data_IF_913542302405
#
_entry.id   IF_913542302405
#
_cell.length_a   1.000
_cell.length_b   1.000
_cell.length_c   1.000
_cell.angle_alpha   90.00
_cell.angle_beta   90.00
_cell.angle_gamma   90.00
#
_symmetry.space_group_name_H-M   'P 1'
#
loop_
_entity.id
_entity.type
_entity.pdbx_description
1 polymer ?
#
# COMPACT_ATOMS: atom_id res chain seq x y z
N UNK A 1 23.69 7.46 -2.81
CA UNK A 1 23.17 6.08 -1.98
C UNK A 1 23.35 6.48 -0.84
N UNK A 2 22.14 6.67 -0.59
CA UNK A 2 21.10 7.45 0.71
C UNK A 2 20.24 6.58 1.41
N UNK A 3 19.86 5.05 0.89
CA UNK A 3 18.70 4.18 1.37
C UNK A 3 18.97 3.57 2.67
N UNK A 4 20.31 3.46 2.82
CA UNK A 4 21.23 2.51 3.85
C UNK A 4 20.79 3.29 5.49
N UNK A 5 20.91 4.63 5.54
CA UNK A 5 20.80 5.18 6.64
C UNK A 5 19.65 5.41 7.50
N UNK A 6 18.50 5.24 6.61
CA UNK A 6 16.87 5.26 7.19
C UNK A 6 17.03 3.90 7.94
N UNK A 7 17.49 3.14 7.25
CA UNK A 7 17.19 1.29 7.68
C UNK A 7 17.83 1.51 9.52
N UNK A 8 18.31 2.08 9.53
CA UNK A 8 19.88 2.03 10.94
C UNK A 8 19.00 2.69 11.51
N UNK A 9 18.10 3.62 11.39
CA UNK A 9 16.97 4.59 12.86
C UNK A 9 16.00 4.10 13.24
N UNK A 10 15.38 3.12 11.83
CA UNK A 10 14.41 2.08 12.50
C UNK A 10 14.58 1.55 13.11
N UNK A 11 15.59 0.46 13.20
CA UNK A 11 16.34 -0.63 14.11
C UNK A 11 16.18 -0.29 15.51
N UNK A 12 17.00 0.65 15.68
CA UNK A 12 16.50 1.62 17.28
C UNK A 12 15.25 1.68 18.19
N UNK A 13 14.58 1.90 17.34
CA UNK A 13 13.32 1.87 17.96
C UNK A 13 12.57 0.91 18.04
N UNK A 14 12.99 0.21 17.35
CA UNK A 14 12.31 -1.37 16.97
C UNK A 14 12.69 -2.23 18.63
N UNK A 15 14.09 -1.87 19.04
CA UNK A 15 14.68 -2.59 19.77
C UNK A 15 14.20 -2.03 21.28
N UNK A 16 13.71 -0.61 21.27
CA UNK A 16 13.05 0.58 22.51
C UNK A 16 12.00 -0.04 22.80
N UNK A 17 11.32 -0.44 21.61
CA UNK A 17 9.50 -0.95 21.68
C UNK A 17 9.24 -2.44 22.28
N UNK A 18 10.41 -3.06 22.12
CA UNK A 18 10.20 -5.05 22.71
C UNK A 18 10.85 -4.77 23.67
N UNK A 19 11.59 -4.06 24.52
CA UNK A 19 12.59 -3.98 25.92
C UNK A 19 10.85 -3.38 26.26
N UNK A 20 10.63 -2.27 26.14
CA UNK A 20 9.41 -1.53 27.08
C UNK A 20 8.08 -2.89 27.19
N UNK A 21 7.62 -3.60 26.31
CA UNK A 21 6.88 -4.40 26.50
C UNK A 21 7.54 -5.48 27.58
N UNK A 22 8.24 -6.70 27.32
CA UNK A 22 9.18 -7.24 28.48
C UNK A 22 8.92 -6.74 29.70
N UNK A 23 9.39 -5.30 29.88
CA UNK A 23 9.06 -4.88 31.34
C UNK A 23 8.09 -4.39 31.75
N UNK A 24 7.08 -4.47 31.19
CA UNK A 24 5.49 -4.22 31.80
C UNK A 24 4.96 -5.56 31.80
N UNK A 25 5.77 -7.04 31.27
CA UNK A 25 4.89 -8.11 31.88
C UNK A 25 5.80 -8.66 32.82
N UNK A 26 7.25 -8.24 33.47
CA UNK A 26 7.77 -8.56 34.91
C UNK A 26 7.34 -7.79 36.19
N UNK A 27 6.45 -6.44 35.77
CA UNK A 27 5.72 -5.64 36.87
C UNK A 27 4.11 -5.73 37.07
N UNK A 28 3.65 -6.75 36.24
CA UNK A 28 2.43 -7.41 36.23
C UNK A 28 2.33 -8.63 37.39
N UNK A 29 3.49 -9.46 38.09
CA UNK A 29 3.39 -10.61 38.03
C UNK A 29 3.63 -11.07 39.59
N UNK A 30 3.58 -9.78 40.50
CA UNK A 30 4.48 -9.16 41.72
C UNK A 30 3.53 -9.11 43.04
N UNK A 31 3.13 -9.89 43.89
CA UNK A 31 3.19 -9.42 45.52
C UNK A 31 1.50 -8.92 45.79
N UNK A 32 0.80 -9.26 46.69
CA UNK A 32 0.43 -8.78 47.56
C UNK A 32 -0.85 -10.54 48.42
N UNK A 33 0.50 -11.13 48.99
CA UNK A 33 0.35 -11.71 50.07
C UNK A 33 0.00 -10.88 51.49
N UNK A 34 -1.21 -11.19 52.31
CA UNK A 34 -1.39 -10.86 53.64
C UNK A 34 -1.68 -9.46 53.73
N UNK A 35 -2.77 -9.10 54.55
CA UNK A 35 -3.13 -8.16 55.30
C UNK A 35 -4.51 -8.56 55.71
N UNK A 36 -4.29 -8.89 56.99
CA UNK A 36 -5.34 -8.48 58.46
C UNK A 36 -6.93 -8.89 58.17
N UNK A 37 -7.38 -9.51 58.96
CA UNK A 37 -9.18 -9.39 59.33
C UNK A 37 -9.45 -8.18 60.46
N UNK A 38 -10.30 -7.47 60.00
CA UNK A 38 -10.56 -6.11 60.88
C UNK A 38 -11.56 -6.68 61.80
N UNK A 39 -11.32 -6.44 63.13
CA UNK A 39 -12.26 -6.56 64.50
C UNK A 39 -13.45 -6.05 64.22
N UNK A 40 -14.90 -6.73 64.31
CA UNK A 40 -16.04 -6.73 64.41
C UNK A 40 -16.83 -5.72 65.72
N UNK A 41 -16.82 -4.32 65.39
CA UNK A 41 -17.57 -3.52 65.70
C UNK A 41 -19.07 -3.55 65.74
N UNK A 42 -19.54 -3.64 66.94
CA UNK A 42 -20.89 -3.24 67.25
C UNK A 42 -21.69 -2.33 66.52
N UNK A 43 -22.84 -2.70 65.64
CA UNK A 43 -23.54 -1.52 65.15
C UNK A 43 -24.70 -1.38 65.81
N UNK A 44 -24.66 -0.18 66.29
CA UNK A 44 -25.58 0.80 66.70
C UNK A 44 -27.03 0.48 65.98
N UNK A 45 -28.22 -0.53 66.91
CA UNK A 45 -29.68 -0.95 66.62
C UNK A 45 -30.12 0.05 65.79
N UNK A 46 -29.87 0.61 64.99
CA UNK A 46 -31.11 1.85 63.94
C UNK A 46 -32.40 1.52 63.45
N UNK A 47 -33.15 2.40 64.94
CA UNK A 47 -34.91 1.56 64.87
C UNK A 47 -34.87 1.58 63.32
N UNK A 48 -36.35 0.94 62.88
CA UNK A 48 -37.27 0.60 61.57
C UNK A 48 -37.88 1.71 61.30
N UNK A 49 -37.34 3.27 60.76
CA UNK A 49 -37.99 3.47 60.51
C UNK A 49 -38.52 3.36 58.96
N UNK A 50 -40.12 3.28 58.86
CA UNK A 50 -40.65 3.02 57.75
C UNK A 50 -40.68 4.16 56.79
N UNK A 51 -39.46 4.51 56.00
CA UNK A 51 -39.96 5.01 54.94
C UNK A 51 -40.57 4.54 53.79
N UNK A 52 -41.10 5.63 53.57
CA UNK A 52 -42.74 6.10 52.90
C UNK A 52 -41.94 4.86 51.22
N UNK A 53 -42.61 4.14 50.45
CA UNK A 53 -42.79 3.52 49.58
C UNK A 53 -42.08 4.86 48.11
N UNK A 54 -42.51 5.79 48.31
CA UNK A 54 -42.17 6.89 47.62
C UNK A 54 -40.54 7.44 47.39
N UNK A 55 -39.88 6.62 48.28
CA UNK A 55 -38.35 7.12 48.69
C UNK A 55 -37.22 6.32 47.51
N UNK A 56 -38.14 5.03 47.44
CA UNK A 56 -37.88 3.82 46.03
C UNK A 56 -37.98 4.17 44.86
N UNK A 57 -38.92 4.81 44.48
CA UNK A 57 -39.39 4.79 43.55
C UNK A 57 -38.07 6.23 42.97
N UNK A 58 -38.02 7.42 43.73
CA UNK A 58 -37.06 7.79 43.33
C UNK A 58 -35.68 7.41 42.98
N UNK A 59 -35.14 6.76 44.11
CA UNK A 59 -33.59 6.21 44.07
C UNK A 59 -33.82 4.99 42.62
N UNK A 60 -34.94 4.82 42.23
CA UNK A 60 -35.14 4.38 40.81
C UNK A 60 -34.81 4.94 40.07
N UNK A 61 -35.44 6.05 40.18
CA UNK A 61 -35.58 6.70 38.67
C UNK A 61 -34.07 7.53 38.90
N UNK A 62 -33.44 7.99 39.79
CA UNK A 62 -32.29 8.51 39.78
C UNK A 62 -30.92 7.45 39.21
N UNK A 63 -31.52 6.09 39.50
CA UNK A 63 -30.38 4.99 39.65
C UNK A 63 -30.31 5.07 37.54
N UNK A 64 -31.58 4.83 37.10
CA UNK A 64 -32.04 4.66 35.78
C UNK A 64 -31.18 5.87 34.53
N UNK A 65 -31.58 7.37 35.23
CA UNK A 65 -31.48 8.37 34.71
C UNK A 65 -29.02 8.25 34.79
N UNK A 66 -28.67 7.83 35.65
CA UNK A 66 -27.19 7.56 35.68
C UNK A 66 -26.37 6.49 34.76
N UNK A 67 -27.46 5.74 34.54
CA UNK A 67 -27.12 4.63 34.00
C UNK A 67 -26.86 4.98 32.41
N UNK A 68 -28.30 5.94 32.09
CA UNK A 68 -28.56 6.17 30.69
C UNK A 68 -27.51 7.36 30.35
N UNK A 69 -26.61 8.30 31.40
CA UNK A 69 -25.66 9.09 30.50
C UNK A 69 -24.50 8.71 30.57
N UNK A 70 -23.67 7.75 31.55
CA UNK A 70 -22.56 6.46 31.17
C UNK A 70 -22.85 5.75 30.19
N UNK A 71 -24.30 5.02 29.68
CA UNK A 71 -24.23 4.34 28.39
C UNK A 71 -23.65 5.38 26.79
N UNK A 72 -24.46 6.13 27.22
CA UNK A 72 -24.51 7.32 26.11
C UNK A 72 -23.05 8.13 25.78
N UNK A 73 -22.59 8.17 27.08
CA UNK A 73 -21.33 8.66 27.20
C UNK A 73 -19.97 7.54 26.32
N UNK A 74 -21.04 6.35 26.45
CA UNK A 74 -19.69 5.17 25.70
C UNK A 74 -20.04 5.55 24.72
N UNK A 75 -21.30 5.08 24.13
CA UNK A 75 -21.85 5.12 22.65
C UNK A 75 -21.22 5.99 21.99
N UNK A 76 -21.59 7.25 22.35
CA UNK A 76 -21.07 8.65 21.40
C UNK A 76 -18.89 8.67 21.25
N UNK A 77 -18.86 8.33 22.61
CA UNK A 77 -17.09 7.59 22.36
C UNK A 77 -16.59 6.78 21.15
N UNK A 78 -17.52 5.64 21.49
CA UNK A 78 -17.52 4.52 20.35
C UNK A 78 -17.99 5.26 18.86
N UNK A 79 -18.71 5.97 18.66
CA UNK A 79 -19.67 6.50 17.26
C UNK A 79 -17.70 7.43 16.65
N UNK A 80 -17.30 8.25 17.46
CA UNK A 80 -16.55 9.58 17.34
C UNK A 80 -15.23 8.32 16.72
N UNK A 81 -14.93 7.18 17.44
CA UNK A 81 -13.78 6.07 17.48
C UNK A 81 -13.98 5.09 15.81
N UNK A 82 -15.22 4.79 15.57
CA UNK A 82 -15.06 4.12 14.78
C UNK A 82 -14.59 4.82 13.13
N UNK A 83 -15.34 6.11 13.25
CA UNK A 83 -14.70 7.01 11.82
C UNK A 83 -12.91 7.10 11.87
N UNK A 84 -12.67 7.14 12.78
CA UNK A 84 -11.19 7.21 12.68
C UNK A 84 -10.47 6.06 12.09
N UNK A 85 -10.97 5.08 12.49
CA UNK A 85 -10.09 3.65 11.93
C UNK A 85 -10.65 3.46 10.54
N UNK A 86 -11.33 3.92 10.15
CA UNK A 86 -12.43 3.62 8.23
C UNK A 86 -11.39 5.21 7.50
N UNK A 87 -11.04 6.11 8.46
CA UNK A 87 -10.52 7.07 6.95
C UNK A 87 -8.81 6.43 7.48
N UNK A 88 -8.23 5.55 8.54
CA UNK A 88 -6.91 5.21 8.43
C UNK A 88 -6.81 4.15 8.05
N UNK A 89 -8.00 3.08 7.74
CA UNK A 89 -8.31 1.99 6.40
C UNK A 89 -7.77 2.68 5.14
N UNK A 90 -8.27 3.77 4.81
CA UNK A 90 -8.53 3.99 3.53
C UNK A 90 -7.23 4.79 3.36
N UNK A 91 -6.62 5.94 3.77
CA UNK A 91 -5.21 6.34 3.91
C UNK A 91 -4.53 5.19 3.83
N UNK A 92 -4.57 4.05 4.87
CA UNK A 92 -2.90 2.88 4.30
C UNK A 92 -3.60 2.37 2.83
N UNK A 93 -4.48 2.30 2.56
CA UNK A 93 -4.99 1.95 0.87
C UNK A 93 -4.51 2.55 0.27
N UNK A 94 -4.71 3.77 0.07
CA UNK A 94 -3.95 5.27 -0.70
C UNK A 94 -2.71 4.93 -0.84
N UNK A 95 -1.96 4.89 0.30
CA UNK A 95 -0.67 4.57 0.13
C UNK A 95 0.15 3.41 0.15
N UNK A 96 -0.65 1.96 -0.03
CA UNK A 96 -0.21 0.70 -1.01
C UNK A 96 -0.31 1.13 -2.30
N UNK A 97 -1.60 1.68 -2.94
CA UNK A 97 -1.86 2.17 -4.25
C UNK A 97 -0.73 2.93 -5.25
N UNK A 98 -0.11 3.91 -4.26
CA UNK A 98 1.06 4.62 -4.22
C UNK A 98 2.36 3.90 -4.51
N UNK A 99 2.51 3.00 -3.40
CA UNK A 99 3.74 2.11 -3.29
C UNK A 99 3.83 1.70 -5.00
N UNK A 100 2.73 0.82 -5.08
CA UNK A 100 2.53 -0.16 -5.75
C UNK A 100 3.11 0.58 -7.42
N UNK A 101 2.03 1.75 -6.94
CA UNK A 101 2.31 2.13 -8.79
C UNK A 101 3.74 2.53 -8.78
N UNK A 102 4.82 3.05 -8.03
CA UNK A 102 5.99 3.34 -8.05
C UNK A 102 6.82 2.09 -7.98
N UNK A 103 6.83 1.09 -7.63
CA UNK A 103 7.17 -0.16 -7.90
C UNK A 103 7.00 -0.63 -9.17
N UNK A 104 5.84 -0.38 -9.97
CA UNK A 104 5.52 -0.33 -11.44
C UNK A 104 5.94 0.37 -12.24
N UNK A 105 6.15 1.62 -12.09
CA UNK A 105 7.12 2.90 -12.75
C UNK A 105 8.52 2.28 -12.76
N UNK A 106 9.31 2.01 -11.62
CA UNK A 106 11.00 1.42 -11.49
C UNK A 106 10.57 0.34 -12.40
N UNK A 107 10.04 -1.22 -12.45
CA UNK A 107 10.19 -2.24 -13.03
C UNK A 107 9.87 -2.02 -14.69
N UNK A 108 8.95 -0.79 -14.73
CA UNK A 108 9.00 0.06 -16.20
C UNK A 108 10.23 0.34 -16.90
N UNK A 109 10.77 1.40 -16.19
CA UNK A 109 12.00 1.72 -16.70
C UNK A 109 12.86 0.76 -16.28
N UNK A 110 13.41 -0.49 -15.20
CA UNK A 110 14.72 -1.09 -15.68
C UNK A 110 14.11 -2.28 -17.05
N UNK A 111 12.80 -2.28 -17.39
CA UNK A 111 12.75 -3.61 -18.84
C UNK A 111 12.82 -2.27 -19.77
N UNK A 112 12.89 -1.12 -19.84
CA UNK A 112 13.26 -0.39 -20.68
C UNK A 112 14.67 -0.38 -21.24
N UNK A 113 15.37 0.13 -19.78
CA UNK A 113 16.57 -0.10 -19.92
C UNK A 113 17.80 -1.81 -20.17
N UNK A 114 16.78 -2.11 -19.91
CA UNK A 114 17.41 -4.01 -20.53
C UNK A 114 17.41 -4.19 -22.24
N UNK A 115 15.56 -3.53 -22.37
CA UNK A 115 15.93 -3.50 -23.53
C UNK A 115 16.33 -2.85 -24.80
N UNK A 116 16.63 -1.30 -24.22
CA UNK A 116 17.82 -0.95 -24.56
C UNK A 116 19.16 -2.03 -24.70
N UNK A 117 19.58 -2.08 -23.94
CA UNK A 117 20.70 -2.75 -23.59
C UNK A 117 20.99 -4.02 -25.03
N UNK A 118 20.11 -5.13 -24.43
CA UNK A 118 19.84 -5.83 -25.63
C UNK A 118 19.99 -5.06 -26.93
N UNK A 119 19.17 -4.17 -27.43
CA UNK A 119 19.48 -3.82 -28.64
C UNK A 119 20.90 -3.59 -28.93
N UNK A 120 21.62 -3.11 -28.21
CA UNK A 120 22.64 -2.65 -29.04
C UNK A 120 23.84 -3.87 -28.66
N UNK A 121 23.45 -4.56 -28.17
CA UNK A 121 24.21 -6.36 -28.16
C UNK A 121 24.07 -7.22 -29.54
N UNK A 122 22.80 -6.91 -30.01
CA UNK A 122 21.77 -7.19 -31.16
C UNK A 122 20.89 -8.38 -31.05
N UNK A 123 20.65 -8.50 -29.40
CA UNK A 123 19.90 -9.16 -28.93
C UNK A 123 18.60 -9.31 -28.76
N UNK A 124 17.61 -8.66 -30.27
CA UNK A 124 17.14 -8.13 -30.65
C UNK A 124 15.66 -8.93 -29.99
N UNK A 125 15.20 -10.33 -30.29
CA UNK A 125 14.09 -11.12 -29.51
C UNK A 125 14.36 -10.87 -28.01
N UNK A 126 15.64 -10.76 -27.28
CA UNK A 126 15.52 -10.43 -26.03
C UNK A 126 14.83 -9.01 -25.77
N UNK A 127 15.47 -8.08 -26.70
CA UNK A 127 14.97 -7.04 -26.43
C UNK A 127 13.59 -6.68 -26.92
N UNK A 128 13.18 -7.29 -27.64
CA UNK A 128 11.39 -7.79 -28.11
C UNK A 128 10.48 -7.70 -26.55
N UNK A 129 11.24 -9.08 -26.27
CA UNK A 129 10.54 -9.28 -24.82
C UNK A 129 10.86 -8.58 -24.00
N UNK A 130 11.87 -7.58 -23.65
CA UNK A 130 11.83 -6.81 -22.23
C UNK A 130 10.67 -5.34 -22.48
N UNK A 131 10.62 -4.78 -23.97
CA UNK A 131 9.89 -3.79 -24.39
C UNK A 131 8.70 -4.62 -24.10
N UNK A 132 8.01 -5.93 -24.68
CA UNK A 132 6.88 -6.21 -24.26
C UNK A 132 6.17 -6.37 -22.76
N UNK A 133 7.22 -6.77 -22.01
CA UNK A 133 7.18 -6.46 -19.99
C UNK A 133 6.38 -5.41 -20.12
N UNK A 134 7.57 -4.27 -20.42
CA UNK A 134 7.45 -2.88 -19.94
C UNK A 134 5.88 -1.99 -20.63
N UNK A 135 5.10 -2.84 -21.54
CA UNK A 135 4.21 -2.33 -22.16
C UNK A 135 2.89 -3.10 -21.06
N UNK A 136 2.95 -4.39 -21.11
CA UNK A 136 2.24 -5.24 -20.03
C UNK A 136 2.18 -4.36 -18.77
N UNK A 137 2.88 -3.45 -18.56
CA UNK A 137 2.45 -2.87 -17.12
C UNK A 137 2.07 -1.41 -17.41
N UNK A 138 2.92 -0.80 -18.82
CA UNK A 138 2.17 -0.04 -18.94
C UNK A 138 1.73 0.68 -20.90
N UNK A 139 0.84 0.01 -20.90
CA UNK A 139 0.61 0.22 -22.19
C UNK A 139 0.34 1.16 -23.37
N UNK A 140 0.49 2.36 -22.98
CA UNK A 140 0.89 3.77 -23.65
C UNK A 140 1.69 4.17 -23.52
N UNK A 141 3.12 3.26 -22.37
CA UNK A 141 4.74 4.35 -22.31
C UNK A 141 4.96 4.49 -23.75
N UNK A 142 5.62 5.77 -23.78
CA UNK A 142 6.12 5.28 -25.70
C UNK A 142 7.66 5.29 -25.81
N UNK A 143 8.39 5.23 -24.77
CA UNK A 143 9.48 4.57 -25.33
C UNK A 143 9.73 3.04 -25.37
N UNK A 144 8.44 2.35 -24.71
CA UNK A 144 8.58 0.77 -24.60
C UNK A 144 7.85 0.71 -25.73
N UNK A 145 7.31 1.75 -26.18
CA UNK A 145 6.21 1.15 -27.61
C UNK A 145 7.43 1.68 -29.03
N UNK A 146 8.04 2.60 -28.78
CA UNK A 146 9.38 2.46 -29.25
C UNK A 146 9.84 1.58 -29.57
N UNK A 147 11.00 1.18 -28.47
CA UNK A 147 11.94 0.26 -28.46
C UNK A 147 11.32 -1.03 -28.77
N UNK A 148 10.01 -2.02 -29.29
CA UNK A 148 9.02 -2.98 -29.03
C UNK A 148 9.47 -2.61 -30.64
N UNK A 149 8.80 -1.43 -31.72
CA UNK A 149 8.95 -1.44 -32.83
C UNK A 149 9.93 -1.85 -33.77
N UNK A 150 11.57 -0.94 -32.88
CA UNK A 150 12.56 -1.10 -33.32
C UNK A 150 12.32 -2.44 -33.20
N UNK A 151 12.65 -3.16 -32.10
CA UNK A 151 13.41 -4.41 -32.23
C UNK A 151 12.60 -5.26 -32.90
N UNK A 152 11.38 -5.48 -33.13
CA UNK A 152 10.07 -6.23 -34.57
C UNK A 152 10.72 -5.75 -35.99
N UNK A 153 11.50 -4.82 -35.95
CA UNK A 153 11.99 -4.42 -37.28
C UNK A 153 13.12 -5.05 -37.43
N UNK A 154 13.94 -4.77 -36.64
CA UNK A 154 15.39 -5.68 -36.34
C UNK A 154 15.14 -6.86 -36.46
N UNK A 155 14.40 -7.32 -36.34
CA UNK A 155 13.83 -9.16 -36.33
C UNK A 155 13.83 -9.47 -37.51
N UNK A 156 12.49 -8.34 -38.07
CA UNK A 156 12.72 -8.85 -39.42
C UNK A 156 13.59 -8.69 -40.38
N UNK A 157 14.45 -8.11 -40.20
CA UNK A 157 15.89 -8.59 -41.10
C UNK A 157 16.14 -9.97 -41.30
N UNK A 158 15.67 -10.76 -40.52
CA UNK A 158 16.26 -12.35 -40.45
C UNK A 158 15.02 -13.37 -41.29
N UNK A 159 13.44 -12.54 -41.27
CA UNK A 159 12.33 -13.02 -41.76
C UNK A 159 11.27 -12.84 -42.62
N UNK A 160 11.18 -12.89 -43.82
CA UNK A 160 10.14 -12.03 -44.49
C UNK A 160 8.76 -11.80 -44.20
N UNK A 161 8.10 -12.89 -43.27
CA UNK A 161 6.55 -12.28 -42.84
C UNK A 161 6.65 -11.57 -41.68
N UNK A 162 7.85 -11.50 -40.83
CA UNK A 162 7.98 -10.74 -39.43
C UNK A 162 7.70 -9.10 -39.86
N UNK A 163 8.40 -8.77 -41.46
CA UNK A 163 8.22 -7.64 -41.71
C UNK A 163 6.88 -6.29 -41.90
N UNK A 164 5.88 -7.52 -42.61
CA UNK A 164 4.66 -7.00 -42.72
C UNK A 164 4.12 -6.90 -41.08
N UNK A 165 4.20 -7.32 -39.91
CA UNK A 165 3.92 -7.09 -38.96
C UNK A 165 4.51 -5.67 -38.25
N UNK A 166 5.46 -5.62 -38.68
CA UNK A 166 6.50 -4.86 -38.06
C UNK A 166 6.43 -3.29 -38.93
N UNK A 167 5.89 -3.25 -40.03
CA UNK A 167 5.57 -2.49 -40.58
C UNK A 167 4.27 -1.97 -40.40
N UNK A 168 3.00 -2.43 -40.35
CA UNK A 168 1.78 -2.25 -39.51
C UNK A 168 1.56 -1.29 -38.22
N UNK A 169 3.03 -2.06 -36.96
CA UNK A 169 3.14 -1.79 -35.76
C UNK A 169 3.70 -0.27 -36.09
N UNK A 170 4.94 -0.07 -37.15
CA UNK A 170 5.48 0.82 -37.27
C UNK A 170 3.85 2.05 -37.90
N UNK A 171 3.27 1.86 -38.56
CA UNK A 171 2.67 3.00 -39.60
C UNK A 171 1.74 3.30 -38.49
N UNK A 172 1.00 2.36 -37.22
CA UNK A 172 -0.05 2.43 -36.10
C UNK A 172 0.77 3.49 -35.42
N UNK A 173 1.70 3.51 -35.23
CA UNK A 173 2.65 4.08 -34.11
C UNK A 173 3.01 5.71 -34.63
N UNK A 174 3.35 5.83 -35.85
CA UNK A 174 3.40 6.73 -36.98
C UNK A 174 1.77 7.58 -36.51
N UNK A 175 1.10 7.11 -37.17
CA UNK A 175 -0.73 7.49 -36.53
C UNK A 175 -0.75 8.39 -35.14
N UNK A 176 -0.07 7.70 -34.41
CA UNK A 176 -0.47 7.95 -33.08
C UNK A 176 0.93 9.38 -32.87
N UNK A 177 1.71 9.40 -33.78
CA UNK A 177 3.10 9.97 -33.19
C UNK A 177 3.82 10.87 -34.84
N UNK A 178 3.00 11.60 -35.44
CA UNK A 178 3.65 12.33 -36.28
C UNK A 178 4.50 13.02 -36.74
N UNK A 179 5.12 13.35 -35.25
CA UNK A 179 6.64 14.36 -35.28
C UNK A 179 7.74 13.28 -35.00
N UNK A 180 7.07 11.88 -34.48
CA UNK A 180 8.50 11.04 -34.58
C UNK A 180 9.23 10.87 -35.14
N UNK A 181 10.73 11.51 -34.96
CA UNK A 181 11.63 11.39 -36.25
C UNK A 181 11.85 10.06 -36.98
N UNK A 182 11.15 9.55 -38.15
CA UNK A 182 11.10 8.47 -39.05
C UNK A 182 11.73 8.63 -40.02
N UNK A 183 12.56 9.60 -41.00
CA UNK A 183 12.98 9.57 -42.11
C UNK A 183 14.13 7.99 -42.36
N UNK A 184 14.58 8.02 -40.89
CA UNK A 184 15.46 6.89 -40.90
C UNK A 184 15.50 5.36 -41.15
N UNK A 185 13.94 5.34 -40.44
CA UNK A 185 13.22 3.56 -40.93
C UNK A 185 12.92 3.70 -42.27
N UNK A 186 12.18 4.59 -42.90
CA UNK A 186 11.50 4.32 -43.99
C UNK A 186 12.54 3.75 -45.16
N UNK A 187 13.88 4.68 -45.00
CA UNK A 187 14.78 4.66 -46.02
C UNK A 187 15.51 3.15 -45.90
N UNK A 188 15.54 2.56 -44.69
CA UNK A 188 16.14 1.11 -44.88
C UNK A 188 15.42 -0.05 -44.89
N UNK A 189 13.78 0.09 -44.90
CA UNK A 189 12.86 -0.78 -45.37
C UNK A 189 12.84 -0.66 -46.56
N UNK A 190 13.00 0.77 -47.45
CA UNK A 190 12.45 0.65 -48.48
C UNK A 190 14.22 -0.04 -49.74
N UNK A 191 15.02 0.22 -48.68
CA UNK A 191 16.34 -0.01 -49.92
C UNK A 191 16.71 -1.48 -49.87
N UNK A 192 15.91 -2.44 -48.95
CA UNK A 192 16.15 -3.67 -48.77
C UNK A 192 15.19 -4.28 -49.82
N UNK A 193 13.97 -4.55 -49.96
CA UNK A 193 13.10 -5.00 -51.06
C UNK A 193 13.43 -4.95 -52.52
N UNK A 194 14.19 -4.26 -53.11
CA UNK A 194 14.69 -4.08 -54.03
C UNK A 194 16.10 -5.17 -54.46
N UNK A 195 16.75 -6.18 -53.66
CA UNK A 195 17.47 -7.05 -53.68
C UNK A 195 16.80 -8.59 -53.98
#
# INVERSE_FOLDING_TARGET
>A
MPKEHKLRKNRKVFARRKAQVEFKRRTAGGSGQGADTPVRRDTPRWSRDRKSPVWHYLLMIFILGTVGVLTWSVFRGYWTFSGEREKLALENEAYRRHQLERQKQEAVALAIDSGWDALSHREYTVAEEEFAQALRLFPEHPDARRGLVWSRVLICETTAQDCRQALELLNAYLADNPDAELSIYQSRLQGRGQK
#
